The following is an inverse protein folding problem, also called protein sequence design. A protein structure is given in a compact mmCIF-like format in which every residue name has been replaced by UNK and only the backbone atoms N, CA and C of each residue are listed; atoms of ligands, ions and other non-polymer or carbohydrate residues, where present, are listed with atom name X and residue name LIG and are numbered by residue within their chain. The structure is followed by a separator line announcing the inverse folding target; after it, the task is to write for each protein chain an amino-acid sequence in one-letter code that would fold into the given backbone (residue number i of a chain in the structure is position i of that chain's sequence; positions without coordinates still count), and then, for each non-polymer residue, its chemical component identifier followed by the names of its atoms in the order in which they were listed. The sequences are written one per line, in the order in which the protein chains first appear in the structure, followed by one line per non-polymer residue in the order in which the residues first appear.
data_IF_712775837096
#
_entry.id   IF_712775837096
#
_cell.length_a   1.000
_cell.length_b   1.000
_cell.length_c   1.000
_cell.angle_alpha   90.00
_cell.angle_beta   90.00
_cell.angle_gamma   90.00
#
_symmetry.space_group_name_H-M   'P 1'
#
loop_
_entity.id
_entity.type
_entity.pdbx_description
1 polymer ?
#
# COMPACT_ATOMS: atom_id res chain seq x y z
N UNK A 1 -0.86 -42.36 -40.40
CA UNK A 1 -0.25 -41.85 -39.19
C UNK A 1 -0.33 -40.77 -38.58
N UNK A 2 -0.85 -40.94 -37.35
CA UNK A 2 -1.27 -39.79 -36.85
C UNK A 2 -0.26 -39.53 -35.80
N UNK A 3 0.55 -38.12 -35.94
CA UNK A 3 1.65 -37.98 -35.38
C UNK A 3 1.55 -37.32 -33.84
N UNK A 4 1.17 -38.09 -32.66
CA UNK A 4 0.98 -38.07 -31.50
C UNK A 4 1.90 -36.12 -31.32
N UNK A 5 1.44 -35.42 -30.97
CA UNK A 5 2.04 -33.92 -30.49
C UNK A 5 2.10 -34.13 -28.89
N UNK A 6 3.25 -35.24 -28.41
CA UNK A 6 3.53 -34.65 -27.17
C UNK A 6 4.22 -33.37 -26.86
N UNK A 7 3.13 -32.77 -26.39
CA UNK A 7 4.01 -31.54 -25.50
C UNK A 7 4.36 -31.57 -24.50
N UNK A 8 5.78 -31.50 -24.42
CA UNK A 8 6.86 -31.47 -23.58
C UNK A 8 6.70 -30.43 -22.27
N UNK A 9 5.74 -31.24 -21.21
CA UNK A 9 5.71 -30.38 -20.06
C UNK A 9 7.34 -30.04 -19.49
N UNK A 10 7.70 -29.10 -19.76
CA UNK A 10 9.20 -28.21 -18.67
C UNK A 10 8.43 -28.14 -17.31
N UNK A 11 9.16 -28.53 -16.57
CA UNK A 11 8.77 -28.26 -15.41
C UNK A 11 9.06 -26.95 -14.86
N UNK A 12 8.04 -26.15 -14.14
CA UNK A 12 8.00 -24.65 -14.03
C UNK A 12 9.06 -24.57 -13.02
N UNK A 13 9.91 -23.50 -13.22
CA UNK A 13 11.28 -23.05 -12.35
C UNK A 13 10.42 -23.10 -10.81
N UNK A 14 11.04 -24.24 -9.84
CA UNK A 14 10.34 -23.69 -8.37
C UNK A 14 11.48 -22.50 -7.90
N UNK A 15 10.83 -21.71 -8.12
CA UNK A 15 11.66 -20.62 -7.58
C UNK A 15 11.22 -21.02 -5.89
N UNK A 16 12.17 -20.75 -4.96
CA UNK A 16 11.89 -20.56 -3.74
C UNK A 16 11.19 -19.20 -3.35
N UNK A 17 9.85 -19.15 -2.67
CA UNK A 17 9.62 -18.06 -2.08
C UNK A 17 10.22 -17.79 -0.90
N UNK A 18 11.12 -16.76 -0.87
CA UNK A 18 11.39 -16.42 0.62
C UNK A 18 10.65 -16.31 1.99
N UNK A 19 11.13 -17.07 2.72
CA UNK A 19 10.52 -17.53 3.91
C UNK A 19 9.74 -16.30 4.38
N UNK A 20 10.21 -15.23 5.14
CA UNK A 20 9.91 -14.31 4.94
C UNK A 20 8.30 -13.92 4.41
N UNK A 21 8.01 -14.19 3.02
CA UNK A 21 6.67 -14.10 2.03
C UNK A 21 5.73 -15.15 2.47
N UNK A 22 6.41 -16.36 2.73
CA UNK A 22 5.62 -17.32 3.03
C UNK A 22 4.89 -17.60 4.04
N UNK A 23 5.56 -17.21 5.33
CA UNK A 23 4.99 -16.84 6.73
C UNK A 23 3.41 -15.62 6.74
N UNK A 24 3.69 -14.67 5.70
CA UNK A 24 2.60 -13.60 5.87
C UNK A 24 1.60 -13.94 5.00
N UNK A 25 1.70 -15.08 3.83
CA UNK A 25 0.70 -15.76 2.82
C UNK A 25 0.00 -16.51 3.74
N UNK A 26 0.08 -17.15 4.51
CA UNK A 26 -1.19 -18.19 5.70
C UNK A 26 -1.60 -19.13 4.53
N UNK A 27 -2.27 -19.96 5.16
CA UNK A 27 -3.25 -20.67 3.77
C UNK A 27 -4.29 -20.12 3.27
N UNK A 28 -3.77 -19.10 2.05
CA UNK A 28 -4.21 -18.36 1.15
C UNK A 28 -5.03 -19.06 0.27
N UNK A 29 -6.49 -19.18 -0.08
CA UNK A 29 -7.25 -19.63 -1.26
C UNK A 29 -6.49 -19.97 -2.49
N UNK A 30 -5.68 -20.68 -3.14
CA UNK A 30 -4.91 -20.33 -4.31
C UNK A 30 -6.00 -21.57 -5.48
N UNK A 31 -6.81 -22.08 -4.79
CA UNK A 31 -7.56 -22.72 -5.68
C UNK A 31 -8.11 -21.87 -7.40
N UNK A 32 -8.19 -22.50 -8.29
CA UNK A 32 -7.98 -22.31 -9.41
C UNK A 32 -7.57 -21.44 -10.26
N UNK A 33 -6.42 -21.00 -9.36
CA UNK A 33 -5.02 -19.92 -10.26
C UNK A 33 -4.48 -20.82 -10.98
N UNK A 34 -4.28 -20.74 -12.36
CA UNK A 34 -3.13 -21.14 -13.61
C UNK A 34 -2.00 -20.85 -13.56
N UNK A 35 -1.49 -19.60 -13.00
CA UNK A 35 0.11 -19.97 -11.99
C UNK A 35 0.12 -19.75 -10.79
N UNK A 36 1.46 -20.47 -10.37
CA UNK A 36 1.94 -20.39 -9.14
C UNK A 36 1.79 -18.87 -8.56
N UNK A 37 2.00 -19.21 -7.06
CA UNK A 37 1.91 -18.36 -6.25
C UNK A 37 3.66 -17.56 -6.43
N UNK A 38 4.38 -18.01 -6.43
CA UNK A 38 6.11 -16.91 -6.52
C UNK A 38 5.52 -16.42 -7.96
N UNK A 39 4.96 -17.08 -9.10
CA UNK A 39 5.23 -15.75 -9.94
C UNK A 39 4.05 -14.68 -9.99
N UNK A 40 3.18 -14.76 -8.75
CA UNK A 40 2.16 -13.48 -8.40
C UNK A 40 2.72 -13.06 -7.60
N UNK A 41 3.61 -12.88 -6.68
CA UNK A 41 4.52 -12.45 -5.76
C UNK A 41 5.35 -11.73 -6.57
N UNK A 42 6.49 -11.99 -7.63
CA UNK A 42 7.10 -11.41 -8.53
C UNK A 42 6.40 -10.65 -9.08
N UNK A 43 5.33 -10.42 -9.56
CA UNK A 43 4.51 -9.45 -10.39
C UNK A 43 4.25 -8.58 -9.58
N UNK A 44 4.18 -8.18 -8.38
CA UNK A 44 3.50 -7.89 -7.30
C UNK A 44 4.68 -7.00 -6.46
N UNK A 45 5.87 -7.54 -6.82
CA UNK A 45 6.79 -6.87 -6.16
C UNK A 45 7.28 -6.01 -7.31
N UNK A 46 7.73 -6.50 -8.50
CA UNK A 46 7.85 -5.31 -9.82
C UNK A 46 6.90 -4.80 -9.98
N UNK A 47 5.50 -4.39 -9.38
CA UNK A 47 4.84 -3.57 -9.87
C UNK A 47 5.11 -2.15 -8.86
N UNK A 48 5.22 -3.14 -7.43
CA UNK A 48 4.97 -2.29 -6.06
C UNK A 48 6.28 -1.73 -5.61
N UNK A 49 7.55 -2.39 -5.61
CA UNK A 49 8.76 -1.81 -5.60
C UNK A 49 9.68 -1.42 -6.61
N UNK A 50 9.77 -2.59 -7.99
CA UNK A 50 9.86 -1.81 -8.70
C UNK A 50 9.15 -0.74 -9.46
N UNK A 51 7.84 -0.05 -9.20
CA UNK A 51 7.71 0.89 -10.35
C UNK A 51 7.39 0.65 -11.51
N UNK A 52 7.19 -0.63 -12.22
CA UNK A 52 6.71 -1.01 -13.32
C UNK A 52 5.36 -0.89 -13.29
N UNK A 53 4.99 -0.75 -15.03
CA UNK A 53 3.26 -0.60 -15.34
C UNK A 53 3.27 -2.26 -15.61
N UNK A 54 2.06 -2.75 -15.67
CA UNK A 54 1.42 -3.82 -16.40
C UNK A 54 1.85 -4.33 -17.85
N UNK A 55 1.77 -3.57 -18.52
CA UNK A 55 2.40 -4.03 -20.09
C UNK A 55 3.97 -3.94 -19.85
N UNK A 56 4.52 -3.39 -19.14
CA UNK A 56 6.24 -4.22 -19.18
C UNK A 56 6.32 -4.93 -18.29
N UNK A 57 5.46 -5.63 -17.61
CA UNK A 57 5.42 -6.40 -16.44
C UNK A 57 5.61 -7.71 -17.47
N UNK A 58 4.36 -7.86 -17.93
CA UNK A 58 3.67 -8.34 -18.96
C UNK A 58 5.05 -8.86 -19.90
N UNK A 59 6.05 -7.95 -20.86
CA UNK A 59 6.52 -7.87 -21.36
C UNK A 59 7.83 -8.31 -20.81
N UNK A 60 8.57 -8.38 -19.38
CA UNK A 60 9.44 -8.85 -18.84
C UNK A 60 9.44 -10.44 -18.50
N UNK A 61 7.87 -10.78 -18.01
CA UNK A 61 7.44 -11.84 -17.73
C UNK A 61 7.41 -13.10 -19.22
N UNK A 62 7.34 -12.56 -20.32
CA UNK A 62 7.42 -12.96 -21.61
C UNK A 62 9.10 -13.11 -22.21
N UNK A 63 9.66 -12.67 -21.86
CA UNK A 63 11.20 -12.11 -22.65
C UNK A 63 12.27 -12.67 -21.44
N UNK A 64 11.83 -12.98 -20.24
CA UNK A 64 12.90 -13.41 -19.29
C UNK A 64 12.38 -14.84 -18.88
N UNK A 65 11.34 -15.19 -18.70
CA UNK A 65 10.72 -16.56 -18.24
C UNK A 65 10.15 -17.17 -19.05
N UNK A 66 9.54 -16.95 -20.09
CA UNK A 66 8.95 -17.48 -21.34
C UNK A 66 7.23 -17.54 -21.23
N UNK A 67 7.13 -16.81 -19.84
CA UNK A 67 5.53 -16.57 -19.14
C UNK A 67 4.22 -15.55 -19.92
N UNK A 68 3.57 -15.91 -20.62
CA UNK A 68 2.72 -14.96 -21.15
C UNK A 68 1.50 -14.91 -20.13
N UNK A 69 1.71 -13.86 -19.24
CA UNK A 69 0.44 -13.39 -18.75
C UNK A 69 -0.05 -11.94 -19.31
N UNK A 70 -1.27 -11.27 -18.99
CA UNK A 70 -1.95 -10.65 -19.91
C UNK A 70 -1.76 -9.40 -18.83
N UNK A 71 -1.44 -7.81 -18.97
CA UNK A 71 -1.70 -7.06 -18.57
C UNK A 71 -2.94 -6.81 -17.77
N UNK A 72 -4.27 -7.14 -17.92
CA UNK A 72 -4.96 -7.54 -17.41
C UNK A 72 -5.06 -8.58 -16.29
N UNK A 73 -4.55 -9.49 -16.53
CA UNK A 73 -4.56 -10.46 -15.56
C UNK A 73 -3.75 -9.71 -14.27
N UNK A 74 -2.70 -9.22 -14.39
CA UNK A 74 -2.07 -9.28 -13.45
C UNK A 74 -2.39 -7.61 -12.80
N UNK A 75 -3.51 -6.52 -13.29
CA UNK A 75 -4.42 -5.82 -12.64
C UNK A 75 -5.05 -6.32 -11.70
N UNK A 76 -6.12 -7.73 -12.47
CA UNK A 76 -6.79 -8.60 -11.52
C UNK A 76 -6.24 -9.16 -10.81
N UNK A 77 -5.09 -9.49 -9.97
CA UNK A 77 -4.02 -10.05 -9.04
C UNK A 77 -4.05 -8.58 -8.15
N UNK A 78 -3.46 -7.87 -8.51
CA UNK A 78 -3.48 -6.86 -7.72
C UNK A 78 -4.63 -6.30 -6.83
N UNK A 79 -5.67 -6.95 -7.09
CA UNK A 79 -7.38 -6.53 -6.91
C UNK A 79 -7.29 -7.47 -6.12
N UNK A 80 -7.55 -9.34 -6.25
CA UNK A 80 -7.69 -10.01 -6.02
C UNK A 80 -6.96 -10.03 -4.44
N UNK A 81 -5.45 -9.72 -4.34
CA UNK A 81 -4.88 -9.95 -3.20
C UNK A 81 -4.63 -9.08 -2.11
N UNK A 82 -5.39 -7.66 -2.56
CA UNK A 82 -5.38 -6.50 -1.23
C UNK A 82 -5.76 -6.83 -0.28
N UNK A 83 -7.49 -7.41 -0.29
CA UNK A 83 -7.79 -7.69 1.00
C UNK A 83 -7.30 -8.90 1.83
N UNK A 84 -6.98 -9.84 1.34
CA UNK A 84 -6.21 -10.84 1.77
C UNK A 84 -4.32 -10.15 2.72
N UNK A 85 -4.05 -9.28 2.20
CA UNK A 85 -2.83 -8.65 2.41
C UNK A 85 -3.03 -7.74 3.71
N UNK A 86 -4.11 -6.80 3.30
CA UNK A 86 -4.50 -6.04 4.18
C UNK A 86 -5.51 -6.87 5.72
N UNK A 87 -5.90 -8.06 5.48
CA UNK A 87 -6.16 -8.64 6.56
C UNK A 87 -4.96 -9.10 7.20
N UNK A 88 -4.25 -9.83 6.54
CA UNK A 88 -2.53 -10.10 7.12
C UNK A 88 -2.14 -8.28 7.85
N UNK A 89 -1.95 -7.78 7.47
CA UNK A 89 -1.56 -6.38 8.31
C UNK A 89 -2.54 -6.12 9.82
N UNK A 90 -4.11 -6.44 9.64
CA UNK A 90 -4.65 -6.10 10.44
C UNK A 90 -4.58 -7.47 11.80
N UNK A 91 -4.36 -8.13 11.15
CA UNK A 91 -3.74 -9.12 12.16
C UNK A 91 -2.67 -9.19 12.65
N UNK A 92 -1.59 -8.61 12.30
CA UNK A 92 -0.26 -8.26 12.93
C UNK A 92 -0.48 -6.82 13.94
N UNK A 93 -1.45 -6.15 13.37
CA UNK A 93 -1.25 -4.64 13.92
C UNK A 93 -1.28 -5.05 15.53
N UNK A 94 -1.92 -5.61 16.05
CA UNK A 94 -2.15 -5.88 17.62
C UNK A 94 -0.85 -6.56 18.25
N UNK A 95 -0.28 -7.15 17.98
CA UNK A 95 1.43 -7.32 18.31
C UNK A 95 2.51 -6.56 17.56
N UNK A 96 2.35 -5.49 17.49
CA UNK A 96 3.08 -4.60 17.32
C UNK A 96 2.58 -3.21 18.12
N UNK A 97 4.12 -2.88 18.98
CA UNK A 97 3.68 -1.50 19.60
C UNK A 97 3.90 0.05 18.53
N UNK A 98 3.00 0.72 18.92
CA UNK A 98 2.78 2.04 18.33
C UNK A 98 3.15 3.25 18.98
N UNK A 99 3.10 2.91 20.37
CA UNK A 99 3.37 3.52 21.68
C UNK A 99 4.23 4.62 21.20
N UNK A 100 4.30 5.94 20.28
CA UNK A 100 5.59 6.66 19.88
C UNK A 100 5.16 7.75 20.15
N UNK A 101 6.55 9.01 20.82
CA UNK A 101 6.29 10.13 20.87
C UNK A 101 5.15 10.36 19.98
N UNK A 102 5.43 10.21 18.40
CA UNK A 102 5.09 10.91 17.69
C UNK A 102 4.03 10.37 16.50
N UNK A 103 2.76 10.49 15.96
CA UNK A 103 2.26 10.26 15.10
C UNK A 103 2.24 11.39 13.83
N UNK A 104 2.89 11.49 12.66
CA UNK A 104 2.61 12.13 11.60
C UNK A 104 1.40 12.01 10.54
N UNK A 105 0.85 12.78 10.28
CA UNK A 105 -0.86 12.56 9.59
C UNK A 105 -0.33 13.99 8.11
N UNK A 106 -0.34 13.62 6.98
CA UNK A 106 -0.99 14.16 5.89
C UNK A 106 -1.39 13.70 4.64
N UNK A 107 -1.96 14.80 3.76
CA UNK A 107 -2.60 14.25 2.83
C UNK A 107 -2.30 14.55 1.43
N UNK A 108 -2.31 13.34 0.37
CA UNK A 108 -2.12 13.98 -0.87
C UNK A 108 -2.77 13.84 -1.67
N UNK A 109 -2.67 14.05 -3.40
CA UNK A 109 -3.91 13.75 -4.86
C UNK A 109 -3.51 13.12 -5.01
N UNK A 110 -4.71 12.51 -5.78
CA UNK A 110 -4.66 11.63 -6.67
C UNK A 110 -5.98 11.66 -7.80
N UNK A 111 -5.73 11.05 -9.05
CA UNK A 111 -7.05 11.46 -9.66
C UNK A 111 -7.62 9.87 -10.08
N UNK A 112 -8.68 9.37 -9.59
CA UNK A 112 -9.85 8.45 -9.77
C UNK A 112 -10.73 8.69 -11.01
N UNK A 113 -10.64 8.44 -12.29
CA UNK A 113 -11.46 8.58 -13.13
C UNK A 113 -11.29 10.09 -13.80
N UNK A 114 -10.18 10.86 -14.15
CA UNK A 114 -9.79 12.22 -14.02
C UNK A 114 -10.31 12.97 -12.69
N UNK A 115 -10.70 12.39 -12.17
CA UNK A 115 -11.48 13.57 -10.96
C UNK A 115 -10.40 13.69 -9.72
N UNK A 116 -10.25 14.75 -9.02
CA UNK A 116 -9.35 15.16 -7.89
C UNK A 116 -10.26 14.12 -6.84
N UNK A 117 -9.22 13.22 -6.03
CA UNK A 117 -9.14 12.89 -4.72
C UNK A 117 -8.21 12.84 -4.01
N UNK A 118 -8.44 12.72 -2.48
CA UNK A 118 -7.64 13.03 -1.60
C UNK A 118 -7.39 11.83 -1.04
N UNK A 119 -5.92 11.45 -0.63
CA UNK A 119 -5.40 10.17 0.47
C UNK A 119 -5.29 10.88 1.53
N UNK A 120 -5.25 10.92 2.42
CA UNK A 120 -5.03 11.06 3.62
C UNK A 120 -4.04 9.70 4.53
N UNK A 121 -3.09 10.15 5.08
CA UNK A 121 -2.15 8.97 5.42
C UNK A 121 -1.80 9.34 7.01
N UNK A 122 -1.36 7.92 7.49
CA UNK A 122 -1.11 8.46 9.09
C UNK A 122 0.03 7.38 9.45
N UNK A 123 1.61 8.01 10.06
CA UNK A 123 2.48 7.12 9.82
C UNK A 123 3.18 7.28 11.44
N UNK A 124 3.55 6.16 11.36
CA UNK A 124 4.39 6.21 13.66
C UNK A 124 5.86 6.49 12.87
N UNK A 125 6.11 8.34 13.41
CA UNK A 125 7.71 8.40 14.09
C UNK A 125 8.88 7.44 13.87
N UNK A 126 8.62 6.60 14.52
CA UNK A 126 9.81 5.53 15.27
C UNK A 126 9.73 4.31 14.20
N UNK A 127 8.63 3.65 14.12
CA UNK A 127 9.06 3.10 13.14
C UNK A 127 8.46 2.74 11.49
N UNK A 128 8.13 3.68 11.28
CA UNK A 128 7.88 4.42 9.72
C UNK A 128 7.02 3.86 9.14
N UNK A 129 6.40 2.92 10.51
CA UNK A 129 4.81 2.01 9.61
C UNK A 129 3.86 2.71 9.29
N UNK A 130 3.09 3.39 8.60
CA UNK A 130 2.07 3.65 7.84
C UNK A 130 0.64 2.48 8.58
N UNK A 131 0.19 3.18 9.49
CA UNK A 131 -0.72 2.58 10.50
C UNK A 131 -2.40 2.91 9.79
N UNK A 132 -2.64 3.99 9.07
CA UNK A 132 -3.46 3.35 8.23
C UNK A 132 -3.76 5.25 7.25
N UNK A 133 -4.64 4.70 6.12
CA UNK A 133 -5.20 5.39 5.23
C UNK A 133 -6.31 5.84 4.65
N UNK A 134 -6.77 6.75 4.23
CA UNK A 134 -8.41 7.17 3.93
C UNK A 134 -8.72 7.96 2.68
N UNK A 135 -9.36 7.35 1.67
CA UNK A 135 -9.70 8.18 0.60
C UNK A 135 -11.00 8.66 0.29
N UNK A 136 -10.77 10.10 0.15
CA UNK A 136 -11.89 10.65 0.33
C UNK A 136 -11.65 11.87 -1.09
N UNK A 137 -13.24 11.69 -1.52
CA UNK A 137 -13.14 13.43 -2.65
C UNK A 137 -13.11 14.17 -1.58
N UNK A 138 -13.53 14.40 -0.69
CA UNK A 138 -13.92 15.86 0.09
C UNK A 138 -12.48 16.33 1.13
N UNK A 139 -11.76 17.19 0.95
CA UNK A 139 -10.18 17.68 2.23
C UNK A 139 -11.59 18.49 3.50
N UNK A 140 -11.33 18.05 4.26
CA UNK A 140 -11.97 18.18 5.21
C UNK A 140 -12.25 17.64 6.78
N UNK A 141 -12.69 17.92 7.80
CA UNK A 141 -12.34 17.62 9.30
C UNK A 141 -13.31 16.06 9.14
N UNK A 142 -14.06 15.70 8.58
CA UNK A 142 -14.82 14.65 8.77
C UNK A 142 -13.98 13.51 7.97
N UNK A 143 -12.81 13.38 7.13
CA UNK A 143 -12.01 13.10 6.44
C UNK A 143 -10.72 12.77 7.60
N UNK A 144 -10.18 13.57 8.30
CA UNK A 144 -9.78 12.87 8.86
C UNK A 144 -10.23 12.67 10.15
N UNK A 145 -11.37 12.65 10.93
CA UNK A 145 -11.80 11.89 12.20
C UNK A 145 -12.08 10.31 11.83
N UNK A 146 -12.35 9.69 10.11
CA UNK A 146 -12.32 8.78 9.74
C UNK A 146 -11.04 8.44 9.65
N UNK A 147 -9.93 9.08 9.16
CA UNK A 147 -8.73 8.37 9.48
C UNK A 147 -8.31 8.04 10.37
N UNK A 148 -8.44 8.99 11.83
CA UNK A 148 -7.92 8.80 13.46
C UNK A 148 -8.88 7.87 13.68
N UNK A 149 -10.14 7.55 13.62
CA UNK A 149 -10.80 6.24 13.95
C UNK A 149 -10.25 5.08 14.07
N UNK A 150 -9.95 5.18 12.25
CA UNK A 150 -9.72 3.85 11.82
C UNK A 150 -8.43 2.78 12.43
N UNK A 151 -7.40 4.14 13.26
CA UNK A 151 -6.28 3.33 13.84
C UNK A 151 -6.13 3.68 15.69
N UNK A 152 -6.55 4.56 16.13
CA UNK A 152 -7.31 4.91 17.45
C UNK A 152 -6.83 3.58 18.64
N UNK A 153 -7.02 2.03 17.96
CA UNK A 153 -6.62 0.93 18.82
C UNK A 153 -5.37 0.46 18.30
N UNK A 154 -4.37 1.03 17.81
CA UNK A 154 -3.22 0.56 17.22
C UNK A 154 -2.14 0.81 18.28
N UNK A 155 -2.34 2.44 19.05
CA UNK A 155 -1.18 2.48 19.96
C UNK A 155 -1.80 4.36 20.52
N UNK A 156 -1.24 4.43 21.34
CA UNK A 156 -1.14 6.10 22.00
C UNK A 156 0.24 6.92 21.82
N UNK A 157 -0.20 7.66 20.92
CA UNK A 157 1.09 8.70 20.58
C UNK A 157 1.43 9.80 21.39
N UNK A 158 2.31 10.48 21.86
CA UNK A 158 2.09 11.29 22.78
C UNK A 158 1.62 12.71 22.12
N UNK A 159 2.16 12.70 20.39
CA UNK A 159 1.34 14.13 19.93
C UNK A 159 1.02 13.78 18.65
N UNK A 160 0.29 14.38 17.60
CA UNK A 160 0.42 14.25 16.26
C UNK A 160 0.96 15.36 15.83
N UNK A 161 1.54 14.72 15.16
CA UNK A 161 1.94 16.10 14.00
C UNK A 161 1.39 15.83 12.63
N UNK A 162 1.10 17.56 12.13
CA UNK A 162 0.72 17.84 10.58
C UNK A 162 0.80 18.76 10.04
N UNK A 163 1.16 19.14 9.11
CA UNK A 163 0.67 20.73 8.07
C UNK A 163 -0.02 21.54 8.89
N UNK A 164 -0.31 22.99 8.69
CA UNK A 164 -1.21 24.02 9.64
C UNK A 164 -2.26 24.18 8.79
N UNK A 165 -2.85 23.11 8.11
CA UNK A 165 -4.46 22.76 7.97
C UNK A 165 -5.15 22.35 8.82
N UNK A 166 -6.40 22.95 8.92
CA UNK A 166 -7.23 22.57 10.06
C UNK A 166 -7.85 21.52 10.42
N UNK A 167 -8.17 20.47 9.37
CA UNK A 167 -8.36 19.71 9.37
C UNK A 167 -8.68 18.76 10.26
N UNK A 168 -7.42 18.86 11.10
CA UNK A 168 -6.57 17.76 12.01
C UNK A 168 -6.68 18.07 13.02
N UNK A 169 -6.80 19.34 13.51
CA UNK A 169 -7.46 20.20 15.20
C UNK A 169 -8.35 19.36 16.46
N UNK A 170 -9.65 19.45 15.15
CA UNK A 170 -10.86 18.75 16.18
C UNK A 170 -10.00 17.20 16.50
N UNK A 171 -9.77 16.57 15.30
CA UNK A 171 -10.58 15.32 15.74
C UNK A 171 -8.71 14.53 16.50
N UNK A 172 -8.11 15.18 16.55
CA UNK A 172 -7.01 14.88 17.68
C UNK A 172 -7.16 15.14 18.41
N UNK A 173 -7.61 16.42 19.10
CA UNK A 173 -8.60 16.52 20.54
C UNK A 173 -9.53 15.53 20.90
N UNK A 174 -10.40 15.31 19.89
CA UNK A 174 -11.75 14.21 20.56
C UNK A 174 -11.28 13.01 20.24
N UNK A 175 -10.33 12.32 19.44
CA UNK A 175 -10.09 10.74 19.22
C UNK A 175 -8.83 10.23 19.96
N UNK A 176 -7.68 11.28 20.68
CA UNK A 176 -6.47 10.96 20.96
C UNK A 176 -6.54 11.48 22.36
N UNK A 177 -6.84 13.06 22.28
CA UNK A 177 -6.50 14.24 23.52
C UNK A 177 -5.23 14.33 23.49
N UNK A 178 -4.33 14.23 22.84
CA UNK A 178 -3.21 14.79 22.88
C UNK A 178 -2.76 16.24 22.18
N UNK A 179 -1.86 16.28 22.12
CA UNK A 179 -1.06 17.49 21.72
C UNK A 179 -1.03 17.41 20.00
N UNK A 180 -1.61 18.51 19.71
CA UNK A 180 -1.25 18.70 17.90
C UNK A 180 -0.65 19.94 17.55
N UNK A 181 0.52 19.18 17.14
CA UNK A 181 2.01 19.52 16.59
C UNK A 181 1.75 20.24 15.12
N UNK A 182 1.37 21.53 15.31
CA UNK A 182 1.29 22.17 14.01
C UNK A 182 2.60 22.85 13.01
N UNK A 183 3.24 22.16 12.51
CA UNK A 183 4.54 22.39 11.43
C UNK A 183 4.33 23.31 10.99
N UNK A 184 5.16 24.04 10.51
CA UNK A 184 5.23 24.90 8.89
C UNK A 184 6.31 24.30 8.29
N UNK A 185 6.58 23.38 7.18
CA UNK A 185 7.90 22.45 6.23
C UNK A 185 8.69 23.23 6.69
N UNK A 186 10.32 23.20 6.95
CA UNK A 186 11.57 23.55 7.09
C UNK A 186 11.36 25.41 8.01
N UNK A 187 11.04 25.08 8.47
CA UNK A 187 11.09 26.41 10.28
C UNK A 187 10.85 25.99 11.40
N UNK A 188 9.98 25.19 11.60
CA UNK A 188 10.32 24.63 13.20
C UNK A 188 11.30 23.30 13.48
N UNK A 189 11.44 23.46 14.42
CA UNK A 189 12.11 22.12 15.14
C UNK A 189 11.82 20.69 14.57
N UNK A 190 10.79 20.24 14.75
CA UNK A 190 9.77 19.35 14.52
C UNK A 190 9.65 19.62 12.72
N UNK A 191 9.95 18.75 12.46
CA UNK A 191 9.77 18.36 11.22
C UNK A 191 8.61 17.53 10.48
N UNK A 192 8.01 17.37 9.78
CA UNK A 192 6.90 16.67 8.57
C UNK A 192 8.12 16.01 7.99
N UNK A 193 8.73 15.80 8.20
CA UNK A 193 9.94 14.88 6.35
C UNK A 193 9.37 13.56 6.71
N UNK A 194 9.30 12.77 7.95
CA UNK A 194 8.66 11.74 7.52
C UNK A 194 7.56 11.07 6.97
N UNK A 195 6.95 11.79 7.27
CA UNK A 195 5.17 11.85 6.11
C UNK A 195 6.15 12.50 4.72
N UNK A 196 6.71 13.21 4.69
CA UNK A 196 6.95 13.90 3.47
C UNK A 196 8.42 12.77 2.75
N UNK A 197 8.64 12.24 3.30
CA UNK A 197 9.28 11.03 2.58
C UNK A 197 8.33 10.10 2.03
N UNK A 198 7.96 9.66 2.89
CA UNK A 198 6.87 8.54 2.80
C UNK A 198 5.75 9.58 1.05
N UNK A 199 5.19 10.56 1.10
CA UNK A 199 4.56 10.98 0.42
C UNK A 199 5.33 11.00 -1.10
N UNK A 200 6.86 11.37 -1.17
CA UNK A 200 7.36 11.28 -2.37
C UNK A 200 7.77 10.06 -2.80
N UNK A 201 7.68 9.17 -2.01
CA UNK A 201 7.30 7.31 -2.92
C UNK A 201 6.14 7.08 -3.00
N UNK A 202 5.29 7.38 -2.44
CA UNK A 202 3.81 6.79 -3.28
C UNK A 202 3.92 7.97 -4.39
N UNK A 203 4.17 8.94 -4.33
CA UNK A 203 3.66 9.78 -5.51
C UNK A 203 5.22 9.52 -6.58
N UNK A 204 5.91 8.71 -6.47
CA UNK A 204 7.21 8.25 -7.51
C UNK A 204 6.29 6.75 -8.36
N UNK A 205 5.82 6.06 -7.31
CA UNK A 205 4.89 5.06 -7.77
C UNK A 205 3.90 5.49 -8.22
N UNK A 206 2.96 6.11 -7.88
CA UNK A 206 1.45 6.58 -8.69
C UNK A 206 1.74 7.38 -9.92
N UNK A 207 2.94 7.88 -9.97
CA UNK A 207 3.03 9.07 -11.23
C UNK A 207 2.90 8.28 -12.23
N UNK A 208 3.71 7.05 -12.42
CA UNK A 208 4.17 5.98 -13.44
C UNK A 208 2.33 5.18 -13.69
N UNK A 209 1.44 5.67 -13.67
CA UNK A 209 -0.27 4.73 -13.16
C UNK A 209 -1.09 5.53 -14.27
N UNK A 210 -0.76 7.65 -13.86
CA UNK A 210 -1.85 7.90 -14.59
C UNK A 210 -3.25 8.43 -13.79
N UNK A 211 -3.24 7.78 -12.86
CA UNK A 211 -4.34 7.81 -11.88
C UNK A 211 -4.91 6.15 -12.18
N UNK A 212 -6.06 6.42 -11.26
CA UNK A 212 -7.59 5.18 -11.17
C UNK A 212 -8.31 5.36 -12.07
N UNK A 213 -9.13 4.31 -12.39
CA UNK A 213 -9.85 3.74 -13.23
C UNK A 213 -11.55 4.20 -12.17
N UNK A 214 -11.12 3.71 -11.03
CA UNK A 214 -12.48 3.72 -10.23
C UNK A 214 -12.01 3.71 -8.57
N UNK A 215 -12.93 4.07 -7.96
CA UNK A 215 -12.63 4.40 -6.40
C UNK A 215 -12.13 2.91 -5.64
N UNK A 216 -13.06 1.52 -5.85
CA UNK A 216 -12.38 0.50 -5.49
C UNK A 216 -10.85 -0.14 -6.03
N UNK A 217 -10.69 0.36 -7.31
CA UNK A 217 -9.28 -0.17 -7.82
C UNK A 217 -8.05 0.73 -7.12
N UNK A 218 -8.30 1.93 -6.73
CA UNK A 218 -7.79 2.68 -5.94
C UNK A 218 -7.15 2.04 -4.58
N UNK A 219 -8.44 2.18 -3.82
CA UNK A 219 -8.41 1.71 -2.27
C UNK A 219 -7.83 0.54 -2.44
N UNK A 220 -7.75 -0.52 -3.43
CA UNK A 220 -7.18 -1.66 -3.23
C UNK A 220 -5.55 -1.70 -4.02
N UNK A 221 -5.87 -0.56 -4.56
CA UNK A 221 -3.90 -0.79 -5.00
C UNK A 221 -3.16 -0.02 -4.22
N UNK A 222 -4.10 0.95 -3.14
CA UNK A 222 -3.29 1.67 -1.72
C UNK A 222 -3.12 0.52 -1.20
N UNK A 223 -3.80 0.13 -0.88
CA UNK A 223 -3.76 -0.95 0.47
C UNK A 223 -2.66 -1.73 0.61
N UNK A 224 -2.50 -2.41 -0.84
CA UNK A 224 -1.04 -2.96 -1.43
C UNK A 224 0.18 -2.50 -1.47
N UNK A 225 0.05 -0.76 -1.99
CA UNK A 225 1.47 -0.45 -1.68
C UNK A 225 1.86 -0.23 -0.12
N UNK A 226 0.80 0.32 0.78
CA UNK A 226 0.99 0.48 2.44
C UNK A 226 1.73 -0.65 2.82
N UNK A 227 1.00 -1.73 2.36
CA UNK A 227 1.30 -3.17 3.15
C UNK A 227 2.63 -3.36 2.17
N UNK A 228 3.41 -3.26 1.15
CA UNK A 228 4.66 -3.34 0.46
C UNK A 228 5.51 -2.31 1.32
N UNK A 229 5.01 -1.14 1.46
CA UNK A 229 5.77 -0.17 2.26
C UNK A 229 6.16 -0.31 3.65
N UNK A 230 4.98 -1.19 4.16
CA UNK A 230 5.21 -1.30 5.47
C UNK A 230 6.32 -2.73 6.29
N UNK A 231 6.52 -3.86 5.10
CA UNK A 231 6.90 -4.84 4.98
C UNK A 231 8.35 -4.91 4.08
N UNK A 232 8.47 -4.37 3.10
CA UNK A 232 9.37 -3.99 2.32
C UNK A 232 10.40 -2.90 1.76
N UNK A 233 9.83 -1.55 1.98
CA UNK A 233 10.44 -0.44 1.51
C UNK A 233 11.17 0.68 2.33
N UNK A 234 10.29 0.24 3.53
CA UNK A 234 10.53 1.40 4.64
C UNK A 234 11.91 0.93 5.15
#
# INVERSE_FOLDING_TARGET
DKKCNHSFFQPKPTVKVPASMSHLLGKCDFKRMRHNLHLVITVLTLFYIGGSSFRKISLMLKMLYNVNVSHVTIGDWCKKFAPIFHSKILSLMPLMNFNSDEWHADETVVKINGEKYYIWFIIDSETRFILGFHLSKHRDSPQAFSLFESVKGYGSPSAIVSDRYSAYKVPTKAIFGVNHIRVQSFKDDISNNVIEAFNKQFKYWYKTRYGFNSFESANSMIMMFVFFFNFFIR
#
